data_IF_262847534495
#
_entry.id   IF_262847534495
#
_cell.length_a   1.000
_cell.length_b   1.000
_cell.length_c   1.000
_cell.angle_alpha   90.00
_cell.angle_beta   90.00
_cell.angle_gamma   90.00
#
_symmetry.space_group_name_H-M   'P 1'
#
loop_
_entity.id
_entity.type
_entity.pdbx_description
1 polymer ?
#
# COMPACT_ATOMS: atom_id res chain seq x y z
N UNK A 1 11.46 -1.42 12.20
CA UNK A 1 11.72 -2.11 14.00
C UNK A 1 11.47 -1.02 14.70
N UNK A 2 11.22 -0.21 15.25
CA UNK A 2 11.02 0.51 16.14
C UNK A 2 9.15 0.50 16.92
N UNK A 3 8.37 0.56 15.73
CA UNK A 3 6.67 1.02 16.09
C UNK A 3 6.53 -0.57 16.39
N UNK A 4 7.04 -1.58 15.21
CA UNK A 4 6.60 -3.51 15.72
C UNK A 4 7.47 -3.42 17.12
N UNK A 5 8.61 -2.83 17.92
CA UNK A 5 9.26 -3.66 18.76
C UNK A 5 8.50 -2.99 20.27
N UNK A 6 7.74 -1.16 19.91
CA UNK A 6 7.08 -0.39 21.02
C UNK A 6 5.67 -0.57 21.33
N UNK A 7 5.09 -1.38 20.31
CA UNK A 7 3.77 -1.23 20.33
C UNK A 7 3.13 -0.04 20.35
N UNK A 8 3.74 1.00 19.09
CA UNK A 8 3.19 2.17 19.23
C UNK A 8 2.19 2.58 18.61
N UNK A 9 0.85 3.56 19.28
CA UNK A 9 -0.31 3.08 18.39
C UNK A 9 -0.39 4.96 18.08
N UNK A 10 0.76 6.13 17.68
CA UNK A 10 0.48 7.01 17.23
C UNK A 10 0.58 7.43 15.79
N UNK A 11 -0.76 7.48 15.27
CA UNK A 11 -1.01 8.09 14.32
C UNK A 11 0.18 9.16 13.42
N UNK A 12 0.45 9.34 14.10
CA UNK A 12 1.60 10.43 13.67
C UNK A 12 3.00 9.80 13.28
N UNK A 13 3.02 8.81 14.32
CA UNK A 13 4.19 8.20 13.81
C UNK A 13 4.10 6.87 12.64
N UNK A 14 3.38 6.04 12.49
CA UNK A 14 2.90 5.06 11.54
C UNK A 14 2.35 6.37 10.56
N UNK A 15 2.25 7.31 10.27
CA UNK A 15 2.21 8.12 9.01
C UNK A 15 3.65 8.68 8.64
N UNK A 16 4.15 8.58 9.36
CA UNK A 16 5.90 9.48 9.24
C UNK A 16 6.48 8.41 8.41
N UNK A 17 6.22 6.67 8.97
CA UNK A 17 7.27 6.10 8.37
C UNK A 17 6.22 5.38 6.92
N UNK A 18 4.91 5.87 7.17
CA UNK A 18 4.90 5.64 5.20
C UNK A 18 5.10 6.60 4.17
N UNK A 19 4.94 7.88 4.87
CA UNK A 19 5.64 8.93 4.15
C UNK A 19 7.16 9.14 4.27
N UNK A 20 8.23 8.05 4.44
CA UNK A 20 9.39 7.75 4.07
C UNK A 20 9.32 6.57 3.19
N UNK A 21 8.78 5.65 3.58
CA UNK A 21 9.02 4.20 2.88
C UNK A 21 8.67 4.67 1.48
N UNK A 22 7.00 5.29 1.18
CA UNK A 22 6.66 6.52 -0.07
C UNK A 22 7.75 6.93 -0.86
N UNK A 23 8.79 8.09 0.12
CA UNK A 23 9.73 8.51 -0.54
C UNK A 23 10.77 8.06 -0.87
N UNK A 24 11.44 6.77 -0.32
CA UNK A 24 12.08 5.68 -1.04
C UNK A 24 12.25 5.34 -1.96
N UNK A 25 10.84 4.61 -2.14
CA UNK A 25 10.45 3.67 -3.76
C UNK A 25 10.17 4.42 -4.43
N UNK A 26 9.98 6.15 -4.45
CA UNK A 26 9.49 7.60 -5.26
C UNK A 26 11.36 7.65 -5.89
N UNK A 27 12.29 7.67 -5.63
CA UNK A 27 13.23 8.72 -5.64
C UNK A 27 13.51 7.89 -6.34
N UNK A 28 14.23 9.21 -7.66
CA UNK A 28 14.91 9.14 -8.81
C UNK A 28 16.30 7.88 -8.79
N UNK A 29 16.75 7.04 -9.57
CA UNK A 29 18.20 6.58 -9.66
C UNK A 29 19.13 7.34 -9.16
N UNK A 30 20.19 7.35 -9.12
CA UNK A 30 21.48 8.33 -8.49
C UNK A 30 22.59 8.48 -9.57
N UNK A 31 22.63 6.62 -9.89
CA UNK A 31 23.31 6.37 -10.83
C UNK A 31 23.24 6.19 -12.14
N UNK A 32 23.64 6.64 -13.01
CA UNK A 32 23.39 5.93 -14.41
C UNK A 32 23.68 4.76 -14.98
N UNK A 33 24.75 3.90 -14.05
CA UNK A 33 25.46 2.80 -14.28
C UNK A 33 24.66 1.72 -14.23
N UNK A 34 24.17 0.70 -15.09
CA UNK A 34 23.11 0.20 -14.99
C UNK A 34 23.06 -1.08 -14.46
N UNK A 35 24.82 -1.61 -13.80
CA UNK A 35 24.37 -2.26 -12.23
C UNK A 35 24.26 -1.55 -11.19
N UNK A 36 24.48 -0.67 -10.95
CA UNK A 36 24.09 0.51 -10.09
C UNK A 36 22.40 0.51 -9.57
N UNK A 37 21.79 0.89 -11.19
CA UNK A 37 20.71 1.33 -11.30
C UNK A 37 19.57 -0.75 -10.86
N UNK A 38 20.65 -1.56 -11.25
CA UNK A 38 19.38 -2.69 -11.05
C UNK A 38 19.58 -3.12 -9.35
N UNK A 39 20.62 -2.38 -8.79
CA UNK A 39 20.69 -2.37 -7.04
C UNK A 39 19.75 -1.71 -6.47
N UNK A 40 19.49 -0.26 -6.74
CA UNK A 40 18.85 0.60 -6.77
C UNK A 40 17.51 0.17 -6.69
N UNK A 41 17.19 -0.62 -7.67
CA UNK A 41 15.36 -0.83 -8.23
C UNK A 41 15.38 -2.13 -6.98
N UNK A 42 16.05 -2.99 -6.69
CA UNK A 42 16.02 -4.32 -5.82
C UNK A 42 15.73 -3.92 -4.52
N UNK A 43 16.36 -2.66 -4.33
CA UNK A 43 16.55 -1.99 -2.61
C UNK A 43 14.85 -1.27 -2.77
N UNK A 44 14.12 -0.68 -4.21
CA UNK A 44 13.22 -0.09 -3.60
C UNK A 44 11.94 -0.98 -3.80
N UNK A 45 12.16 -2.25 -4.42
CA UNK A 45 11.46 -3.19 -4.72
C UNK A 45 11.21 -3.63 -2.92
N UNK A 46 12.27 -3.87 -2.42
CA UNK A 46 12.42 -4.06 -1.08
C UNK A 46 11.42 -3.38 -0.27
N UNK A 47 11.62 -1.95 -0.09
CA UNK A 47 10.90 -1.20 0.66
C UNK A 47 9.50 -1.28 0.15
N UNK A 48 9.16 -1.09 -1.09
CA UNK A 48 7.77 -1.65 -1.89
C UNK A 48 7.22 -2.72 -0.86
N UNK A 49 7.65 -3.79 -0.57
CA UNK A 49 6.83 -4.96 -0.21
C UNK A 49 7.16 -4.23 1.54
N UNK A 50 8.17 -3.59 2.01
CA UNK A 50 7.86 -3.36 3.27
C UNK A 50 6.67 -2.47 3.62
N UNK A 51 6.56 -1.25 2.60
CA UNK A 51 5.21 -0.60 3.05
C UNK A 51 4.14 -1.18 2.44
N UNK A 52 3.64 -1.89 1.64
CA UNK A 52 2.67 -2.85 1.53
C UNK A 52 2.03 -3.58 2.11
N UNK A 53 3.25 -4.36 3.02
CA UNK A 53 3.04 -5.24 4.25
C UNK A 53 2.36 -4.29 5.63
N UNK A 54 2.83 -3.18 5.59
CA UNK A 54 3.00 -2.14 6.62
C UNK A 54 1.28 -1.28 6.41
N UNK A 55 1.14 -1.46 5.22
CA UNK A 55 -0.32 -0.76 5.32
C UNK A 55 -1.12 -1.53 5.56
N UNK A 56 -1.02 -2.82 5.33
CA UNK A 56 -1.98 -3.80 5.79
C UNK A 56 -1.95 -4.45 7.09
N UNK A 57 -0.99 -4.46 8.01
CA UNK A 57 -0.71 -4.64 9.18
C UNK A 57 -0.56 -3.88 10.24
N UNK A 58 -0.69 -2.59 10.02
CA UNK A 58 -0.83 -1.40 11.13
C UNK A 58 -2.15 -1.08 10.53
N UNK A 59 -2.88 -0.78 11.92
CA UNK A 59 -4.68 -0.09 12.06
C UNK A 59 -4.20 1.85 12.53
N UNK A 60 -3.00 1.64 12.55
CA UNK A 60 -3.06 3.21 13.37
C UNK A 60 -3.11 4.49 12.59
N UNK A 61 -2.52 4.68 11.45
CA UNK A 61 -2.84 5.23 10.50
C UNK A 61 -3.57 6.20 10.13
N UNK A 62 -3.76 7.29 9.59
CA UNK A 62 -4.93 8.10 9.15
C UNK A 62 -4.65 7.82 7.27
N UNK A 63 -5.21 6.54 6.97
CA UNK A 63 -6.01 6.40 5.70
C UNK A 63 -5.81 7.31 4.52
N UNK A 64 -6.96 8.14 4.97
CA UNK A 64 -7.49 9.42 4.46
C UNK A 64 -6.47 10.86 4.03
N UNK A 65 -5.72 10.95 5.59
CA UNK A 65 -4.40 11.68 4.82
C UNK A 65 -3.42 11.69 4.31
N UNK A 66 -3.01 10.02 4.61
CA UNK A 66 -2.18 9.19 3.57
C UNK A 66 -2.22 9.25 1.96
N UNK A 67 -3.69 8.78 1.41
CA UNK A 67 -4.08 8.81 0.58
C UNK A 67 -3.73 10.12 -0.59
N UNK A 68 -3.72 11.38 0.05
CA UNK A 68 -3.52 12.61 -0.38
C UNK A 68 -2.07 12.52 -0.56
N UNK A 69 -1.39 12.02 -0.14
CA UNK A 69 0.17 11.99 -0.74
C UNK A 69 0.31 11.09 -1.58
N UNK A 70 -0.14 9.76 -1.88
CA UNK A 70 0.62 8.64 -2.90
C UNK A 70 -0.21 9.38 -4.08
N UNK A 71 0.59 8.87 -5.41
CA UNK A 71 0.75 9.37 -6.47
C UNK A 71 -0.25 8.80 -7.28
N UNK A 72 -0.98 9.12 -8.30
CA UNK A 72 -2.32 8.27 -9.59
C UNK A 72 -1.62 7.73 -10.51
N UNK A 73 -0.02 7.88 -11.17
CA UNK A 73 0.68 7.12 -12.12
C UNK A 73 1.45 6.03 -11.34
N UNK A 74 1.84 5.67 -10.44
CA UNK A 74 2.96 4.79 -9.34
C UNK A 74 2.31 4.54 -8.06
N UNK A 75 2.68 3.58 -7.31
CA UNK A 75 1.97 2.61 -6.68
C UNK A 75 0.63 2.37 -5.97
N UNK A 76 -0.04 1.86 -7.40
CA UNK A 76 -1.12 1.72 -7.73
C UNK A 76 -1.66 0.70 -6.59
N UNK A 77 -1.16 -0.44 -5.97
CA UNK A 77 -1.69 -1.24 -5.36
C UNK A 77 -1.65 -0.48 -3.66
N UNK A 78 -0.49 0.18 -3.36
CA UNK A 78 -0.84 0.78 -2.15
C UNK A 78 -1.87 1.23 -1.73
N UNK A 79 -2.18 2.24 -2.89
CA UNK A 79 -2.98 3.16 -3.14
C UNK A 79 -4.62 2.60 -3.37
N UNK A 80 -4.46 1.27 -3.44
CA UNK A 80 -5.77 0.24 -3.75
C UNK A 80 -6.03 -0.08 -2.07
N UNK A 81 -5.23 -0.66 -1.49
CA UNK A 81 -5.20 -0.99 0.25
C UNK A 81 -5.79 0.78 1.27
N UNK A 82 -5.17 1.32 0.57
CA UNK A 82 -5.57 2.32 1.32
C UNK A 82 -7.21 3.01 1.08
N UNK A 83 -7.49 2.95 -0.37
CA UNK A 83 -9.20 2.99 -0.43
C UNK A 83 -9.84 2.13 0.06
N UNK A 84 -9.06 0.79 -0.20
CA UNK A 84 -10.63 -0.03 0.46
C UNK A 84 -10.55 0.16 2.25
N UNK A 85 -9.44 0.56 3.00
CA UNK A 85 -9.27 1.38 4.45
C UNK A 85 -10.37 1.80 4.67
N UNK A 86 -10.50 2.95 3.40
CA UNK A 86 -11.77 3.82 3.37
C UNK A 86 -13.35 3.77 2.89
N UNK A 87 -13.34 2.30 2.75
CA UNK A 87 -14.77 1.91 2.48
C UNK A 87 -14.69 2.38 1.22
N UNK A 88 -14.17 2.39 0.23
CA UNK A 88 -13.91 2.92 -0.98
C UNK A 88 -13.45 1.45 -2.25
N UNK A 89 -14.05 1.12 -1.42
CA UNK A 89 -13.54 -0.58 -2.38
C UNK A 89 -13.88 -0.78 -4.12
N UNK A 90 -15.35 -0.28 -4.38
CA UNK A 90 -15.42 0.20 -5.70
C UNK A 90 -13.95 0.38 -6.81
N UNK A 91 -13.76 1.76 -5.79
CA UNK A 91 -11.78 2.39 -6.74
C UNK A 91 -10.96 1.43 -6.63
N UNK A 92 -10.76 0.63 -5.63
CA UNK A 92 -9.53 -0.53 -5.33
C UNK A 92 -9.82 -1.56 -5.99
N UNK A 93 -10.98 -1.89 -6.46
CA UNK A 93 -11.27 -2.86 -7.15
C UNK A 93 -10.94 -2.55 -8.79
N UNK A 94 -11.25 -1.06 -9.49
CA UNK A 94 -10.99 -0.37 -10.30
C UNK A 94 -9.40 -0.48 -10.88
N UNK A 95 -9.02 -0.17 -9.07
CA UNK A 95 -7.34 -0.18 -9.54
C UNK A 95 -6.52 -0.89 -9.98
N UNK A 96 -7.30 -2.60 -9.53
CA UNK A 96 -6.91 -4.08 -9.61
C UNK A 96 -7.13 -4.32 -10.66
N UNK A 97 -8.56 -4.23 -11.31
CA UNK A 97 -8.87 -4.95 -12.78
C UNK A 97 -8.27 -4.21 -13.82
N UNK A 98 -8.35 -2.64 -13.51
CA UNK A 98 -8.30 -1.57 -14.94
C UNK A 98 -6.64 -1.08 -14.93
N UNK A 99 -5.96 -0.64 -14.02
CA UNK A 99 -4.64 0.09 -13.77
C UNK A 99 -3.76 -1.23 -13.51
N UNK A 100 -4.13 -2.02 -12.49
CA UNK A 100 -2.75 -3.36 -13.02
C UNK A 100 -3.40 -4.48 -13.26
N UNK A 101 -4.53 -4.52 -14.06
CA UNK A 101 -4.81 -5.76 -15.08
C UNK A 101 -4.69 -7.20 -14.03
N UNK A 102 -4.56 -7.03 -13.13
CA UNK A 102 -4.33 -7.94 -12.04
C UNK A 102 -5.33 -8.60 -11.62
N UNK A 103 -6.53 -9.76 -12.37
CA UNK A 103 -7.53 -10.37 -11.81
C UNK A 103 -7.41 -11.20 -10.45
N UNK A 104 -6.42 -12.02 -10.82
CA UNK A 104 -5.96 -12.40 -8.88
C UNK A 104 -6.03 -11.80 -7.88
N UNK A 105 -5.14 -10.63 -8.13
CA UNK A 105 -5.23 -9.69 -6.56
C UNK A 105 -6.90 -9.11 -6.38
N UNK A 106 -7.59 -9.08 -7.84
CA UNK A 106 -8.70 -8.27 -7.28
C UNK A 106 -9.82 -9.28 -6.87
N UNK A 107 -9.60 -10.57 -7.26
CA UNK A 107 -10.26 -11.83 -6.82
C UNK A 107 -9.89 -11.77 -5.26
N UNK A 108 -8.70 -11.62 -5.08
CA UNK A 108 -8.28 -11.88 -3.31
C UNK A 108 -8.57 -10.69 -2.48
N UNK A 109 -8.74 -9.34 -2.88
CA UNK A 109 -9.47 -8.32 -2.78
C UNK A 109 -10.62 -8.63 -2.18
N UNK A 110 -11.36 -8.78 -3.43
CA UNK A 110 -13.21 -9.21 -3.10
C UNK A 110 -13.31 -10.44 -1.91
N UNK A 111 -12.34 -11.54 -2.04
CA UNK A 111 -12.36 -12.29 -0.55
C UNK A 111 -12.48 -11.89 0.60
N UNK A 112 -11.15 -11.25 0.90
CA UNK A 112 -10.65 -10.65 1.97
C UNK A 112 -11.65 -9.21 2.68
N UNK A 113 -12.15 -8.74 1.93
CA UNK A 113 -12.89 -7.57 2.63
C UNK A 113 -14.91 -7.64 1.96
N UNK A 114 -15.36 -9.00 1.40
CA UNK A 114 -16.89 -8.98 0.83
C UNK A 114 -16.60 -10.08 2.10
N UNK A 115 -15.96 -10.81 2.74
CA UNK A 115 -16.95 -11.45 3.47
C UNK A 115 -16.47 -10.91 5.32
N UNK A 116 -15.87 -9.36 5.06
CA UNK A 116 -16.39 -8.81 6.42
C UNK A 116 -17.23 -7.36 6.55
N UNK A 117 -17.51 -7.35 5.23
CA UNK A 117 -18.67 -6.25 5.16
C UNK A 117 -20.12 -6.78 5.01
N UNK A 118 -20.26 -7.81 4.97
CA UNK A 118 -21.45 -8.73 4.75
C UNK A 118 -21.26 -9.95 6.04
N UNK A 119 -22.27 -9.28 6.51
CA UNK A 119 -23.29 -10.50 7.30
C UNK A 119 -24.41 -10.94 6.43
N UNK A 120 -23.40 -12.03 5.17
CA UNK A 120 -24.10 -13.12 4.51
C UNK A 120 -25.60 -13.63 4.98
N UNK A 121 -26.78 -12.97 4.88
CA UNK A 121 -27.62 -13.73 4.95
C UNK A 121 -27.49 -14.57 4.21
N UNK A 122 -28.41 -15.89 4.76
CA UNK A 122 -28.71 -17.32 4.60
C UNK A 122 -29.47 -17.20 3.52
N UNK A 123 -28.67 -18.06 2.44
CA UNK A 123 -29.76 -18.65 1.33
C UNK A 123 -29.70 -20.06 1.40
#
# INVERSE_FOLDING_TARGET
>A
HVIEEWGDVTPLLHNELIHHYRQIVTLPCRSSDPANVEEDNFKKEKVRKKLLKFLNESEHYTAATILVHFPYDSLHEERAVLLGRLGQHHQALSIYTHTLQDNKRALHYCQTHYTQDGSGSEV
#
